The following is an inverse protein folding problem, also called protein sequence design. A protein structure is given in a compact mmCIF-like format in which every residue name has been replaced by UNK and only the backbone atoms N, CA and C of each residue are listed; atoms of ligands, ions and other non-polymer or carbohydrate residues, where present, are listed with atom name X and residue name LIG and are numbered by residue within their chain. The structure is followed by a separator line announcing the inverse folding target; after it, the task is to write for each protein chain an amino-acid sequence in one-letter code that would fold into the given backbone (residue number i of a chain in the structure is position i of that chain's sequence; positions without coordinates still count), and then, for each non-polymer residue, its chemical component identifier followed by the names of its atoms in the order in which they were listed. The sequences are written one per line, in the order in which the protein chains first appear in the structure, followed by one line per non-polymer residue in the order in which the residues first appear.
data_IF_338664413727
#
_entry.id   IF_338664413727
#
_cell.length_a   1.000
_cell.length_b   1.000
_cell.length_c   1.000
_cell.angle_alpha   90.00
_cell.angle_beta   90.00
_cell.angle_gamma   90.00
#
_symmetry.space_group_name_H-M   'P 1'
#
loop_
_entity.id
_entity.type
_entity.pdbx_description
1 polymer ?
#
# COMPACT_ATOMS: atom_id res chain seq x y z
N UNK A 1 -2.74 -36.13 18.80
CA UNK A 1 -1.67 -35.45 19.69
C UNK A 1 -0.16 -34.92 17.99
N UNK A 2 -0.08 -35.95 17.10
CA UNK A 2 0.62 -35.16 16.05
C UNK A 2 -0.55 -33.77 15.17
N UNK A 3 -1.70 -33.51 14.89
CA UNK A 3 -2.46 -33.11 14.19
C UNK A 3 -3.25 -31.65 14.84
N UNK A 4 -2.98 -31.18 16.15
CA UNK A 4 -3.49 -30.61 16.61
C UNK A 4 -2.44 -29.56 16.43
N UNK A 5 -1.07 -29.52 16.71
CA UNK A 5 -0.70 -28.46 16.74
C UNK A 5 -0.27 -28.08 15.22
N UNK A 6 -0.37 -28.78 13.81
CA UNK A 6 -0.63 -28.78 13.25
C UNK A 6 -2.06 -27.65 12.46
N UNK A 7 -3.17 -28.17 13.21
CA UNK A 7 -4.15 -27.55 13.22
C UNK A 7 -4.31 -25.98 13.44
N UNK A 8 -3.74 -25.74 14.94
CA UNK A 8 -3.56 -25.19 15.38
C UNK A 8 -2.54 -23.74 14.51
N UNK A 9 -1.70 -24.38 13.68
CA UNK A 9 -0.51 -23.65 13.03
C UNK A 9 -1.19 -23.00 11.52
N UNK A 10 -2.45 -24.19 10.98
CA UNK A 10 -3.10 -23.96 9.95
C UNK A 10 -3.95 -22.68 10.78
N UNK A 11 -4.72 -22.61 11.54
CA UNK A 11 -5.79 -21.74 12.34
C UNK A 11 -4.96 -20.39 12.26
N UNK A 12 -3.85 -20.03 12.98
CA UNK A 12 -2.85 -19.05 12.78
C UNK A 12 -2.58 -18.39 11.85
N UNK A 13 -2.36 -19.57 10.87
CA UNK A 13 -1.84 -19.21 9.72
C UNK A 13 -2.88 -18.23 8.71
N UNK A 14 -4.24 -18.95 8.79
CA UNK A 14 -5.24 -18.27 8.22
C UNK A 14 -5.58 -17.28 8.84
N UNK A 15 -5.57 -16.95 9.84
CA UNK A 15 -5.66 -15.62 10.56
C UNK A 15 -4.92 -14.22 10.00
N UNK A 16 -3.78 -14.40 9.98
CA UNK A 16 -2.38 -13.67 9.18
C UNK A 16 -2.77 -13.27 7.64
N UNK A 17 -3.07 -14.42 6.88
CA UNK A 17 -2.69 -14.06 5.39
C UNK A 17 -3.59 -13.09 5.30
N UNK A 18 -4.53 -13.01 5.79
CA UNK A 18 -5.22 -11.89 4.73
C UNK A 18 -4.87 -10.41 5.20
N UNK A 19 -4.08 -10.12 6.31
CA UNK A 19 -2.86 -9.43 6.37
C UNK A 19 -1.73 -9.12 5.16
N UNK A 20 -1.16 -10.41 5.11
CA UNK A 20 0.06 -9.91 4.48
C UNK A 20 -0.52 -10.34 2.76
N UNK A 21 -1.81 -10.32 2.71
CA UNK A 21 -1.97 -10.21 0.97
C UNK A 21 -2.43 -8.66 1.06
N UNK A 22 -3.62 -8.17 1.74
CA UNK A 22 -3.67 -6.77 2.18
C UNK A 22 -2.23 -5.67 2.32
N UNK A 23 -1.51 -6.46 2.87
CA UNK A 23 0.37 -5.93 2.52
C UNK A 23 1.31 -5.31 1.09
N UNK A 24 0.31 -6.39 0.59
CA UNK A 24 1.31 -6.36 -0.59
C UNK A 24 -0.14 -6.08 -2.09
N UNK A 25 -0.20 -5.15 -1.58
CA UNK A 25 -1.38 -4.60 -2.61
C UNK A 25 -1.50 -2.79 -2.38
N UNK A 26 -2.60 -1.93 -2.97
CA UNK A 26 -2.69 -0.42 -2.57
C UNK A 26 -3.09 -0.31 -1.09
N UNK A 27 -3.93 -0.83 -0.52
CA UNK A 27 -4.33 -1.38 0.57
C UNK A 27 -3.06 -0.06 1.82
N UNK A 28 -1.99 -0.45 1.65
CA UNK A 28 -1.20 0.14 2.39
C UNK A 28 -1.23 1.91 2.42
N UNK A 29 -1.09 2.19 1.26
CA UNK A 29 -1.42 3.96 0.91
C UNK A 29 -2.27 4.37 0.86
N UNK A 30 -3.76 3.69 0.64
CA UNK A 30 -4.84 3.98 1.09
C UNK A 30 -4.62 4.39 2.33
N UNK A 31 -4.67 3.40 3.39
CA UNK A 31 -4.91 3.46 4.66
C UNK A 31 -3.91 4.78 5.19
N UNK A 32 -2.63 4.46 5.02
CA UNK A 32 -1.87 5.62 5.36
C UNK A 32 -2.38 7.40 4.65
N UNK A 33 -2.76 7.16 3.53
CA UNK A 33 -3.41 8.79 2.96
C UNK A 33 -4.79 9.00 4.01
N UNK A 34 -5.01 7.95 4.38
CA UNK A 34 -6.48 8.25 5.15
C UNK A 34 -6.48 8.94 6.26
N UNK A 35 -5.80 8.14 7.11
CA UNK A 35 -5.24 8.48 8.68
C UNK A 35 -4.06 9.88 8.23
N UNK A 36 -4.02 9.53 7.47
CA UNK A 36 -2.38 11.41 7.05
C UNK A 36 -3.93 12.59 7.14
N UNK A 37 -4.76 12.33 6.55
CA UNK A 37 -6.03 13.35 5.77
C UNK A 37 -6.84 13.47 7.41
N UNK A 38 -7.43 12.71 7.71
CA UNK A 38 -8.34 12.88 8.94
C UNK A 38 -7.00 13.66 10.71
N UNK A 39 -5.51 13.42 10.56
CA UNK A 39 -4.80 13.92 11.51
C UNK A 39 -4.53 15.57 10.96
N UNK A 40 -4.35 15.85 9.52
CA UNK A 40 -4.62 17.10 9.01
C UNK A 40 -5.71 18.17 9.43
N UNK A 41 -6.75 17.12 9.54
CA UNK A 41 -7.54 17.99 9.57
C UNK A 41 -8.24 18.62 11.30
N UNK A 42 -6.79 17.48 12.25
CA UNK A 42 -6.87 17.86 13.37
C UNK A 42 -8.34 17.22 14.11
N UNK A 43 -8.49 16.52 13.69
CA UNK A 43 -10.15 15.82 14.09
C UNK A 43 -9.38 14.25 14.75
N UNK A 44 -10.11 14.41 16.10
CA UNK A 44 -10.15 13.23 17.21
C UNK A 44 -10.85 12.13 16.96
N UNK A 45 -10.44 10.77 16.68
CA UNK A 45 -11.17 9.49 16.57
C UNK A 45 -11.92 9.71 15.15
N UNK A 46 -12.76 10.43 15.20
CA UNK A 46 -13.97 10.27 13.94
C UNK A 46 -12.98 10.81 12.33
N UNK A 47 -13.02 10.17 11.40
CA UNK A 47 -13.71 9.01 11.36
C UNK A 47 -12.53 8.17 12.26
N UNK A 48 -13.16 6.79 12.53
CA UNK A 48 -12.43 6.31 13.53
C UNK A 48 -11.40 5.06 12.37
N UNK A 49 -10.10 4.64 13.16
CA UNK A 49 -9.52 3.67 12.42
C UNK A 49 -10.01 2.78 11.20
N UNK A 50 -10.75 2.21 12.14
CA UNK A 50 -11.57 0.81 11.51
C UNK A 50 -12.52 1.44 10.49
N UNK A 51 -13.41 2.32 10.88
CA UNK A 51 -13.91 3.08 9.64
C UNK A 51 -12.91 2.84 8.41
N UNK A 52 -11.86 4.28 8.36
CA UNK A 52 -10.86 4.04 7.63
C UNK A 52 -10.09 3.13 6.79
N UNK A 53 -10.19 2.13 7.58
CA UNK A 53 -8.86 0.73 7.05
C UNK A 53 -10.06 -0.20 6.22
N UNK A 54 -11.73 -0.14 6.38
CA UNK A 54 -12.56 -0.76 5.87
C UNK A 54 -12.65 -0.02 4.52
N UNK A 55 -12.60 1.19 4.66
CA UNK A 55 -12.89 2.06 3.42
C UNK A 55 -11.78 1.79 2.57
N UNK A 56 -10.54 1.89 2.74
CA UNK A 56 -9.27 1.28 2.43
C UNK A 56 -9.33 0.15 1.33
N UNK A 57 -9.62 -0.95 2.64
CA UNK A 57 -9.48 -2.26 2.02
C UNK A 57 -11.11 -2.27 1.10
N UNK A 58 -12.18 -2.04 1.02
CA UNK A 58 -13.00 -1.93 0.37
C UNK A 58 -12.43 -1.35 -1.26
N UNK A 59 -11.91 -0.32 -1.58
CA UNK A 59 -10.79 0.53 -2.59
C UNK A 59 -9.90 -0.10 -3.27
N UNK A 60 -9.18 -0.99 -1.95
CA UNK A 60 -8.18 -2.00 -2.38
C UNK A 60 -8.77 -2.88 -3.43
N UNK A 61 -9.54 -3.59 -2.80
CA UNK A 61 -10.30 -4.49 -3.50
C UNK A 61 -10.38 -4.30 -4.85
N UNK A 62 -11.42 -3.31 -5.01
CA UNK A 62 -11.94 -2.62 -6.38
C UNK A 62 -10.87 -2.78 -7.17
N UNK A 63 -9.67 -2.24 -6.73
CA UNK A 63 -8.40 -1.79 -7.81
C UNK A 63 -7.45 -3.09 -8.49
N UNK A 64 -7.82 -4.19 -6.64
CA UNK A 64 -7.14 -5.17 -7.27
C UNK A 64 -7.91 -6.05 -8.31
N UNK A 65 -9.48 -6.23 -8.64
CA UNK A 65 -10.22 -6.84 -9.02
C UNK A 65 -9.64 -7.64 -10.85
N UNK A 66 -9.10 -6.83 -11.43
CA UNK A 66 -8.50 -7.08 -12.82
C UNK A 66 -7.44 -8.33 -12.30
N UNK A 67 -6.55 -8.08 -11.87
CA UNK A 67 -5.22 -9.01 -11.50
C UNK A 67 -5.81 -10.14 -10.87
N UNK A 68 -6.61 -9.85 -9.62
CA UNK A 68 -7.66 -11.10 -9.55
C UNK A 68 -8.15 -11.79 -10.23
N UNK A 69 -9.04 -11.57 -11.48
CA UNK A 69 -10.27 -11.72 -12.38
C UNK A 69 -8.83 -13.02 -13.68
N UNK A 70 -7.35 -12.13 -14.02
CA UNK A 70 -6.47 -12.67 -14.96
C UNK A 70 -5.90 -14.28 -14.10
N UNK A 71 -5.37 -14.23 -12.89
CA UNK A 71 -5.07 -15.55 -11.86
C UNK A 71 -5.93 -16.13 -12.10
N UNK A 72 -7.64 -15.51 -11.41
CA UNK A 72 -8.21 -16.97 -11.52
C UNK A 72 -8.80 -17.47 -12.96
N UNK A 73 -8.86 -16.95 -14.24
CA UNK A 73 -8.65 -17.33 -15.36
C UNK A 73 -7.46 -18.59 -15.66
N UNK A 74 -6.54 -17.80 -15.37
CA UNK A 74 -5.45 -18.62 -15.89
C UNK A 74 -5.42 -19.99 -15.12
N UNK A 75 -5.57 -20.03 -13.93
CA UNK A 75 -5.73 -21.16 -12.74
C UNK A 75 -7.10 -22.30 -13.34
N UNK A 76 -8.07 -22.03 -13.47
CA UNK A 76 -9.19 -22.26 -14.50
C UNK A 76 -8.98 -22.93 -15.25
N UNK A 77 -8.05 -22.24 -16.92
CA UNK A 77 -7.95 -23.30 -17.86
C UNK A 77 -6.50 -24.10 -17.73
N UNK A 78 -5.82 -24.01 -16.98
CA UNK A 78 -4.64 -25.06 -16.84
C UNK A 78 -5.21 -26.27 -15.64
N UNK A 79 -6.37 -26.22 -15.31
CA UNK A 79 -6.62 -27.50 -14.74
C UNK A 79 -5.61 -27.62 -13.24
N UNK A 80 -5.17 -26.63 -12.64
CA UNK A 80 -4.42 -27.02 -11.99
C UNK A 80 -4.74 -27.75 -10.49
N UNK A 81 -4.26 -28.54 -10.70
CA UNK A 81 -4.57 -29.89 -9.64
C UNK A 81 -3.88 -29.15 -8.42
N UNK A 82 -3.96 -28.94 -6.99
CA UNK A 82 -3.59 -28.78 -5.85
C UNK A 82 -2.61 -29.98 -5.13
N UNK A 83 -2.46 -31.17 -5.64
CA UNK A 83 -2.32 -32.56 -5.09
C UNK A 83 -0.63 -32.80 -5.33
N UNK A 84 -0.33 -31.86 -6.13
CA UNK A 84 1.66 -32.11 -6.50
C UNK A 84 2.29 -30.66 -6.21
N UNK A 85 2.50 -30.02 -5.37
CA UNK A 85 3.84 -29.53 -5.09
C UNK A 85 4.80 -28.78 -5.96
N UNK A 86 5.70 -29.42 -6.45
CA UNK A 86 6.20 -28.91 -7.40
C UNK A 86 5.64 -28.50 -8.75
N UNK A 87 4.61 -29.06 -8.96
CA UNK A 87 3.62 -28.37 -10.05
C UNK A 87 3.02 -26.79 -9.68
N UNK A 88 2.93 -26.93 -8.44
CA UNK A 88 2.03 -25.87 -7.44
C UNK A 88 3.00 -24.64 -8.31
N UNK A 89 4.55 -25.17 -7.50
CA UNK A 89 5.43 -23.72 -7.75
C UNK A 89 5.54 -23.08 -9.42
N UNK A 90 5.03 -23.84 -9.97
CA UNK A 90 5.15 -23.33 -11.40
C UNK A 90 4.17 -22.73 -11.59
N UNK A 91 3.41 -23.49 -11.28
CA UNK A 91 2.26 -22.43 -11.82
C UNK A 91 1.49 -21.05 -11.01
N UNK A 92 1.96 -21.27 -9.82
CA UNK A 92 2.03 -19.74 -8.95
C UNK A 92 3.04 -18.70 -9.68
N UNK A 93 4.11 -19.31 -9.83
CA UNK A 93 4.97 -18.29 -10.66
C UNK A 93 4.54 -17.70 -11.96
N UNK A 94 4.32 -18.77 -12.43
CA UNK A 94 3.34 -18.10 -13.91
C UNK A 94 1.76 -18.03 -14.00
N UNK A 95 1.07 -17.82 -13.08
CA UNK A 95 -0.37 -16.91 -13.28
C UNK A 95 -0.33 -16.02 -11.87
N UNK A 96 0.99 -15.78 -11.79
CA UNK A 96 1.06 -14.36 -10.73
C UNK A 96 1.80 -13.52 -11.45
N UNK A 97 1.89 -13.51 -12.98
CA UNK A 97 2.54 -12.70 -14.04
C UNK A 97 2.11 -11.33 -13.63
N UNK A 98 0.84 -10.71 -13.99
CA UNK A 98 -0.04 -9.61 -13.91
C UNK A 98 0.28 -9.14 -12.53
N UNK A 99 0.25 -9.66 -11.65
CA UNK A 99 0.54 -9.04 -9.79
C UNK A 99 2.48 -9.15 -10.09
N UNK A 100 2.79 -9.90 -10.75
CA UNK A 100 4.34 -9.16 -10.58
C UNK A 100 4.78 -8.23 -11.61
N UNK A 101 3.53 -7.84 -12.31
CA UNK A 101 4.27 -6.66 -13.46
C UNK A 101 3.18 -5.44 -12.57
N UNK A 102 2.18 -5.48 -11.87
CA UNK A 102 1.93 -4.48 -10.71
C UNK A 102 3.11 -4.53 -10.04
N UNK A 103 3.46 -5.25 -9.11
CA UNK A 103 4.39 -4.65 -8.49
C UNK A 103 5.53 -4.05 -8.82
N UNK A 104 6.26 -4.43 -10.16
CA UNK A 104 7.43 -3.51 -10.51
C UNK A 104 6.53 -2.50 -11.14
N UNK A 105 5.26 -2.23 -11.78
CA UNK A 105 5.43 -0.63 -12.03
C UNK A 105 5.19 0.28 -10.82
N UNK A 106 4.55 -0.27 -9.90
CA UNK A 106 4.32 0.38 -8.85
C UNK A 106 5.70 0.65 -7.21
N UNK A 107 6.55 -0.22 -7.70
CA UNK A 107 8.03 -0.26 -6.97
C UNK A 107 9.12 0.89 -7.92
N UNK A 108 9.58 1.90 -6.72
CA UNK A 108 10.98 2.25 -6.70
C UNK A 108 11.80 1.37 -7.26
N UNK A 109 12.58 1.36 -8.58
CA UNK A 109 13.71 0.62 -9.53
C UNK A 109 15.03 0.53 -8.47
N UNK A 110 15.20 1.67 -7.79
CA UNK A 110 16.49 1.01 -6.86
C UNK A 110 16.14 0.16 -5.69
N UNK A 111 15.03 0.18 -5.08
CA UNK A 111 14.65 -0.54 -4.03
C UNK A 111 14.47 -1.81 -4.69
N UNK A 112 14.26 -1.90 -5.71
CA UNK A 112 13.85 -3.89 -6.05
C UNK A 112 15.46 -4.20 -6.37
N UNK A 113 16.16 -3.24 -7.30
CA UNK A 113 17.57 -3.92 -7.63
C UNK A 113 18.06 -4.01 -6.15
N UNK A 114 17.71 -3.39 -4.96
CA UNK A 114 18.36 -3.59 -3.55
C UNK A 114 17.96 -4.78 -3.13
N UNK A 115 16.85 -5.20 -3.37
CA UNK A 115 16.22 -6.63 -2.67
C UNK A 115 16.49 -7.37 -3.05
N UNK A 116 16.40 -7.72 -4.88
CA UNK A 116 17.20 -8.47 -5.08
C UNK A 116 18.35 -8.73 -4.94
N UNK A 117 19.17 -7.93 -5.31
CA UNK A 117 21.14 -8.33 -4.77
C UNK A 117 21.28 -8.65 -3.68
N UNK A 118 20.08 -8.47 -2.34
CA UNK A 118 20.46 -9.00 -1.18
C UNK A 118 19.99 -10.12 -0.77
N UNK A 119 19.26 -10.44 -1.46
CA UNK A 119 18.11 -12.00 -1.89
C UNK A 119 19.57 -13.12 -2.91
N UNK A 120 20.30 -12.74 -3.43
CA UNK A 120 21.17 -13.23 -4.52
C UNK A 120 22.26 -13.38 -3.05
N UNK A 121 22.89 -12.44 -2.90
CA UNK A 121 24.02 -12.74 -1.42
C UNK A 121 23.81 -13.55 -0.39
N UNK A 122 22.16 -13.53 -0.19
CA UNK A 122 21.61 -14.52 0.89
C UNK A 122 22.24 -16.08 0.11
N UNK A 123 21.49 -16.54 -0.55
CA UNK A 123 21.59 -17.34 -1.36
C UNK A 123 22.87 -17.73 -2.12
N UNK A 124 23.77 -17.33 -2.17
CA UNK A 124 25.14 -17.33 -2.95
C UNK A 124 26.36 -17.30 -2.64
N UNK A 125 25.91 -16.42 -1.25
CA UNK A 125 27.74 -16.11 -0.24
C UNK A 125 28.21 -15.13 -1.07
N UNK A 126 28.87 -14.28 -0.85
CA UNK A 126 29.34 -12.86 -0.49
C UNK A 126 30.62 -13.17 -1.75
N UNK A 127 30.69 -14.33 -2.49
CA UNK A 127 32.09 -14.48 -3.75
C UNK A 127 32.14 -13.76 -5.36
N UNK A 128 30.77 -13.60 -5.63
CA UNK A 128 30.27 -13.22 -6.58
C UNK A 128 30.13 -11.73 -6.92
N UNK A 129 31.10 -10.81 -6.27
CA UNK A 129 31.76 -9.11 -7.08
C UNK A 129 31.55 -9.01 -8.42
N UNK A 130 31.44 -10.03 -8.95
CA UNK A 130 31.70 -9.91 -10.63
C UNK A 130 30.62 -11.08 -11.45
N UNK A 131 29.17 -11.36 -10.77
CA UNK A 131 27.89 -11.52 -12.32
C UNK A 131 27.90 -10.00 -12.93
N UNK A 132 28.35 -9.32 -13.52
CA UNK A 132 27.48 -8.58 -14.47
C UNK A 132 26.85 -9.87 -15.05
N UNK A 133 25.77 -10.13 -14.50
CA UNK A 133 24.54 -10.44 -15.30
C UNK A 133 24.54 -9.97 -16.20
N UNK A 134 24.33 -10.19 -17.26
CA UNK A 134 23.73 -8.80 -18.54
C UNK A 134 22.25 -8.23 -18.31
N UNK A 135 22.40 -6.92 -18.28
CA UNK A 135 21.79 -6.28 -17.70
C UNK A 135 20.07 -6.05 -18.15
N UNK A 136 19.83 -7.33 -19.51
CA UNK A 136 18.95 -7.77 -19.88
C UNK A 136 18.48 -9.03 -19.93
N UNK A 137 19.47 -9.70 -19.01
CA UNK A 137 18.66 -11.18 -18.55
C UNK A 137 18.00 -11.39 -17.00
N UNK A 138 17.61 -10.67 -16.55
CA UNK A 138 16.75 -10.84 -15.52
C UNK A 138 15.21 -10.63 -16.21
N UNK A 139 14.63 -11.75 -16.67
CA UNK A 139 13.45 -12.07 -17.66
C UNK A 139 12.62 -11.93 -16.47
N UNK A 140 12.25 -11.83 -15.25
CA UNK A 140 11.65 -11.66 -14.04
C UNK A 140 12.17 -11.71 -12.34
N UNK A 141 12.13 -10.59 -11.77
CA UNK A 141 12.38 -10.74 -10.67
C UNK A 141 11.15 -11.29 -9.32
N UNK A 142 12.45 -11.37 -8.93
CA UNK A 142 11.24 -12.38 -7.68
C UNK A 142 10.45 -11.79 -6.93
N UNK A 143 9.14 -12.35 -6.74
CA UNK A 143 8.06 -12.13 -5.88
C UNK A 143 8.60 -11.24 -4.56
N UNK A 144 8.86 -12.64 -3.68
CA UNK A 144 9.38 -12.39 -2.73
C UNK A 144 10.68 -11.14 -2.20
N UNK A 145 11.48 -10.82 -3.00
CA UNK A 145 12.28 -9.55 -3.44
C UNK A 145 11.29 -8.53 -3.52
N UNK A 146 9.99 -8.49 -4.18
CA UNK A 146 9.20 -7.75 -4.74
C UNK A 146 8.50 -6.80 -4.16
N UNK A 147 8.41 -7.55 -3.21
CA UNK A 147 7.17 -7.04 -1.83
C UNK A 147 8.26 -5.97 -1.11
N UNK A 148 8.65 -6.84 -0.34
CA UNK A 148 9.16 -5.33 0.13
C UNK A 148 9.66 -4.06 -0.20
N UNK A 149 10.20 -4.67 -1.65
CA UNK A 149 10.59 -2.92 -2.22
C UNK A 149 9.29 -2.33 -2.40
N UNK A 150 8.34 -3.40 -3.40
CA UNK A 150 7.02 -2.31 -3.22
C UNK A 150 6.14 -1.70 -2.12
N UNK A 151 6.12 -2.29 -0.88
CA UNK A 151 5.46 -1.80 0.18
C UNK A 151 6.14 -0.71 1.07
N UNK A 152 7.52 -0.74 0.75
CA UNK A 152 8.62 0.84 1.28
C UNK A 152 7.80 1.77 0.12
N UNK A 153 8.33 1.72 -1.15
CA UNK A 153 7.44 2.77 -2.39
C UNK A 153 6.53 2.93 -2.03
N UNK A 154 5.23 2.30 -2.01
CA UNK A 154 4.01 2.83 -1.63
C UNK A 154 4.04 3.50 -0.21
N UNK A 155 4.56 3.19 0.67
CA UNK A 155 4.54 4.26 2.08
C UNK A 155 5.63 5.60 1.49
N UNK A 156 6.41 5.88 0.74
CA UNK A 156 7.51 6.48 0.43
C UNK A 156 6.34 7.60 -0.66
N UNK A 157 5.81 6.98 -1.27
CA UNK A 157 4.40 7.42 -2.25
C UNK A 157 3.60 8.14 -1.48
N UNK A 158 2.74 7.35 0.15
CA UNK A 158 1.71 7.62 0.53
C UNK A 158 1.94 8.79 1.61
N UNK A 159 3.03 9.06 1.87
CA UNK A 159 3.84 10.55 2.60
C UNK A 159 4.04 10.85 1.53
N UNK A 160 4.18 11.57 0.64
CA UNK A 160 4.79 12.23 -0.23
C UNK A 160 2.87 12.93 -0.49
N UNK A 161 1.94 12.41 -1.18
CA UNK A 161 1.03 13.05 -1.28
C UNK A 161 0.50 13.08 0.41
N UNK A 162 0.67 12.67 1.50
CA UNK A 162 0.01 13.15 2.65
C UNK A 162 -0.01 14.56 2.83
N UNK A 163 1.82 14.68 3.10
CA UNK A 163 2.43 15.92 2.93
C UNK A 163 1.78 16.66 1.89
N UNK A 164 1.28 16.84 0.54
CA UNK A 164 0.79 17.96 0.17
C UNK A 164 -0.69 17.94 -0.10
N UNK A 165 -0.97 17.22 1.02
CA UNK A 165 -2.77 16.99 1.10
C UNK A 165 -2.40 18.03 2.67
N UNK A 166 -1.67 17.48 3.29
CA UNK A 166 -1.53 19.03 4.75
C UNK A 166 -0.96 20.17 4.62
N UNK A 167 -0.53 20.85 3.11
CA UNK A 167 -0.29 21.41 3.39
C UNK A 167 -1.32 22.82 3.29
N UNK A 168 -2.52 22.85 2.61
CA UNK A 168 -3.51 23.44 2.69
C UNK A 168 -4.11 23.86 4.29
N UNK A 169 -4.28 22.76 4.93
CA UNK A 169 -4.35 22.88 6.38
C UNK A 169 -3.47 23.62 7.46
N UNK A 170 -2.14 23.25 7.21
CA UNK A 170 -1.43 23.62 7.80
C UNK A 170 -1.13 25.55 7.73
N UNK A 171 -1.57 25.79 6.66
CA UNK A 171 -1.75 27.40 5.84
C UNK A 171 -3.21 27.72 6.87
N UNK A 172 -4.07 26.67 6.53
CA UNK A 172 -5.09 27.64 8.15
C UNK A 172 -4.52 27.41 9.37
N UNK A 173 -3.79 26.97 9.82
CA UNK A 173 -3.68 26.73 11.39
C UNK A 173 -2.58 27.84 11.33
N UNK A 174 -1.63 28.10 10.91
CA UNK A 174 -1.04 29.70 10.64
C UNK A 174 -1.73 30.68 10.94
N UNK A 175 -2.40 31.08 9.90
CA UNK A 175 -3.26 32.25 9.39
C UNK A 175 -4.23 32.58 10.89
N UNK A 176 -4.56 31.59 11.30
CA UNK A 176 -5.67 31.35 12.76
C UNK A 176 -4.86 31.80 13.98
N UNK A 177 -3.86 30.64 13.99
CA UNK A 177 -2.31 31.20 14.83
C UNK A 177 -2.19 32.97 15.47
N UNK A 178 -2.03 33.55 13.67
CA UNK A 178 -1.55 35.31 13.50
C UNK A 178 -2.43 35.80 14.13
N UNK A 179 -3.97 35.18 13.91
CA UNK A 179 -5.42 36.09 13.76
C UNK A 179 -5.11 36.68 15.33
N UNK A 180 -5.12 35.49 16.02
CA UNK A 180 -5.45 35.17 17.64
C UNK A 180 -4.08 35.73 18.38
N UNK A 181 -3.03 35.60 18.15
CA UNK A 181 -1.78 36.57 18.71
C UNK A 181 -2.16 37.91 18.45
N UNK A 182 -2.50 38.67 17.30
CA UNK A 182 -3.19 39.72 17.43
C UNK A 182 -4.04 40.34 17.73
N UNK A 183 -4.99 39.44 17.79
CA UNK A 183 -6.15 40.07 18.80
C UNK A 183 -5.53 39.83 20.06
N UNK A 184 -4.31 39.49 21.16
CA UNK A 184 -3.68 38.70 22.11
C UNK A 184 -4.75 37.88 22.43
N UNK A 185 -5.04 37.05 21.99
CA UNK A 185 -5.96 35.73 22.54
C UNK A 185 -4.77 34.79 22.78
N UNK A 186 -3.85 35.06 23.65
CA UNK A 186 -2.46 33.95 23.63
C UNK A 186 -3.06 32.49 24.63
N UNK A 187 -3.91 32.35 25.24
CA UNK A 187 -4.63 31.67 25.83
C UNK A 187 -5.25 30.34 25.54
N UNK A 188 -6.20 31.01 24.02
CA UNK A 188 -6.54 30.18 23.46
C UNK A 188 -6.26 29.06 22.11
N UNK A 189 -6.03 27.73 22.13
CA UNK A 189 -5.69 26.84 21.53
C UNK A 189 -5.68 27.34 19.68
N UNK A 190 -4.82 27.75 18.99
CA UNK A 190 -5.15 27.71 17.75
C UNK A 190 -5.80 26.78 16.62
N UNK A 191 -5.74 25.33 17.42
CA UNK A 191 -6.22 24.30 16.49
C UNK A 191 -7.81 24.16 16.65
N UNK A 192 -8.18 24.63 17.98
CA UNK A 192 -9.86 24.30 18.62
C UNK A 192 -10.36 25.48 17.44
N UNK A 193 -9.64 26.43 17.09
CA UNK A 193 -10.28 27.29 16.00
C UNK A 193 -10.76 26.76 14.86
N UNK A 194 -9.67 26.32 14.02
CA UNK A 194 -8.32 26.36 12.84
C UNK A 194 -9.58 24.59 12.50
N UNK A 195 -9.63 23.87 13.25
CA UNK A 195 -10.15 22.57 13.32
C UNK A 195 -11.77 22.83 12.19
N UNK A 196 -12.77 23.55 12.92
CA UNK A 196 -13.66 23.65 11.96
C UNK A 196 -13.70 24.31 11.06
N UNK A 197 -12.83 25.10 10.51
CA UNK A 197 -13.02 25.90 9.30
C UNK A 197 -11.76 25.01 8.08
N UNK A 198 -10.99 24.17 8.91
CA UNK A 198 -10.46 23.21 7.84
C UNK A 198 -11.41 22.16 7.40
N UNK A 199 -12.54 21.58 8.08
CA UNK A 199 -13.36 20.91 7.87
C UNK A 199 -14.62 21.31 6.92
N UNK A 200 -14.90 22.53 7.50
CA UNK A 200 -15.66 23.60 6.10
C UNK A 200 -15.19 23.45 4.79
N UNK A 201 -13.41 23.62 5.03
CA UNK A 201 -12.97 23.66 3.73
C UNK A 201 -13.18 22.28 2.76
N UNK A 202 -12.58 21.23 4.10
CA UNK A 202 -12.79 20.14 3.18
C UNK A 202 -13.79 19.54 2.66
N UNK A 203 -14.80 19.56 3.70
CA UNK A 203 -16.45 19.52 2.99
C UNK A 203 -16.83 20.21 1.90
N UNK A 204 -16.45 21.46 1.54
CA UNK A 204 -17.03 22.36 0.50
C UNK A 204 -16.21 22.21 -0.88
N UNK A 205 -14.62 21.36 -0.51
CA UNK A 205 -14.23 20.81 -1.29
C UNK A 205 -14.75 19.33 -2.36
N UNK A 206 -15.79 19.15 -1.77
CA UNK A 206 -15.58 17.59 -1.67
C UNK A 206 -14.59 16.36 -1.37
N UNK A 207 -13.93 16.49 -0.73
CA UNK A 207 -12.63 16.02 0.02
C UNK A 207 -12.07 14.62 -0.10
N UNK A 208 -13.39 13.66 0.14
CA UNK A 208 -13.32 12.76 0.71
C UNK A 208 -13.56 11.74 -1.03
N UNK A 209 -14.44 12.57 -1.59
CA UNK A 209 -13.77 11.83 -3.20
C UNK A 209 -13.56 12.41 -4.04
N UNK A 210 -12.72 13.44 -3.77
CA UNK A 210 -11.43 14.17 -4.43
C UNK A 210 -10.07 13.26 -4.12
N UNK A 211 -9.95 12.95 -3.06
CA UNK A 211 -9.06 11.52 -2.36
C UNK A 211 -9.26 10.32 -2.97
N UNK A 212 -10.45 9.49 -2.84
CA UNK A 212 -10.87 8.79 -3.50
C UNK A 212 -10.36 8.53 -4.73
N UNK A 213 -11.24 9.34 -5.75
CA UNK A 213 -10.96 9.37 -7.03
C UNK A 213 -9.29 9.32 -7.69
N UNK A 214 -8.61 10.35 -6.66
CA UNK A 214 -7.27 10.69 -6.97
C UNK A 214 -6.55 9.45 -6.57
N UNK A 215 -6.72 8.68 -5.76
CA UNK A 215 -6.05 7.72 -5.10
C UNK A 215 -6.20 6.14 -6.04
N UNK A 216 -7.48 6.31 -6.57
CA UNK A 216 -7.71 4.87 -7.70
C UNK A 216 -7.10 5.10 -9.11
N UNK A 217 -7.44 6.67 -9.28
CA UNK A 217 -6.70 7.16 -10.82
C UNK A 217 -5.17 6.32 -11.08
N UNK A 218 -4.53 6.66 -9.63
CA UNK A 218 -3.28 6.31 -9.76
C UNK A 218 -3.07 4.71 -10.27
N UNK A 219 -3.96 3.85 -10.09
CA UNK A 219 -3.82 2.46 -10.50
C UNK A 219 -4.39 2.17 -11.57
N UNK A 220 -5.78 2.88 -12.04
CA UNK A 220 -6.38 2.71 -13.33
C UNK A 220 -5.71 1.76 -14.35
N UNK A 221 -4.32 2.54 -14.73
CA UNK A 221 -3.79 2.19 -15.82
C UNK A 221 -3.07 0.96 -16.13
N UNK A 222 -3.30 -0.18 -14.97
CA UNK A 222 -3.50 -1.22 -15.01
C UNK A 222 -4.60 -1.94 -15.89
N UNK A 223 -5.69 -1.55 -16.18
CA UNK A 223 -6.86 -2.05 -16.59
C UNK A 223 -7.12 -2.15 -18.41
N UNK A 224 -5.70 -1.73 -18.79
CA UNK A 224 -4.88 -1.61 -20.17
C UNK A 224 -3.77 -1.86 -20.72
#
# INVERSE_FOLDING_TARGET
MGNDISLIALLAFSTLLPFIIASGTCFVKFSIVFVMVRNALGLQQIPSNMTLNGVALLLSMFVMWPIMHDAYVYFEDEDVTFNDISSLSKHVDEGLDGYRDYLIKYSDRELVQFFENAQLKRQYGEETETVKRDKDEIEKPSIFALLPAYALSEIKSAFKIGFYLYLPFVVVDLVVSSVLLALGMMMMSPVTISTPIKLVLFVALDGWTLLSKGLILQYMDIAT
#
